data_IF_398004271463
#
_entry.id   IF_398004271463
#
_cell.length_a   1.000
_cell.length_b   1.000
_cell.length_c   1.000
_cell.angle_alpha   90.00
_cell.angle_beta   90.00
_cell.angle_gamma   90.00
#
_symmetry.space_group_name_H-M   'P 1'
#
loop_
_entity.id
_entity.type
_entity.pdbx_description
1 polymer ?
#
# COMPACT_ATOMS: atom_id res chain seq x y z
N UNK A 1 8.13 -15.47 21.16
CA UNK A 1 8.68 -14.72 19.79
C UNK A 1 8.02 -13.41 19.54
N UNK A 2 8.06 -12.07 19.97
CA UNK A 2 8.25 -11.25 19.52
C UNK A 2 8.83 -10.57 18.33
N UNK A 3 8.15 -10.81 16.96
CA UNK A 3 8.44 -10.44 15.85
C UNK A 3 9.46 -8.71 15.98
N UNK A 4 10.47 -8.69 15.96
CA UNK A 4 11.01 -7.56 15.75
C UNK A 4 10.57 -6.82 14.37
N UNK A 5 9.91 -5.61 14.01
CA UNK A 5 9.68 -4.87 13.35
C UNK A 5 10.68 -4.93 12.48
N UNK A 6 10.27 -4.68 10.99
CA UNK A 6 11.50 -4.18 9.99
C UNK A 6 12.01 -3.10 10.14
N UNK A 7 11.25 -2.19 11.03
CA UNK A 7 11.46 -0.58 11.63
C UNK A 7 12.54 -0.73 12.53
N UNK A 8 12.62 -1.32 13.81
CA UNK A 8 13.50 -2.09 14.76
C UNK A 8 14.82 -2.54 13.88
N UNK A 9 14.79 -3.14 12.83
CA UNK A 9 16.02 -3.85 12.15
C UNK A 9 16.86 -2.92 11.34
N UNK A 10 16.09 -2.27 10.91
CA UNK A 10 16.14 -1.12 9.59
C UNK A 10 17.26 0.25 10.67
N UNK A 11 16.58 0.24 11.55
CA UNK A 11 17.16 1.43 12.61
C UNK A 11 18.12 1.55 13.24
N UNK A 12 18.20 -0.07 13.78
CA UNK A 12 19.34 -0.52 14.17
C UNK A 12 20.39 -1.17 13.78
N UNK A 13 20.45 -1.51 12.74
CA UNK A 13 21.55 -1.70 11.69
C UNK A 13 22.58 -0.69 11.60
N UNK A 14 21.86 0.95 10.80
CA UNK A 14 22.58 1.78 10.84
C UNK A 14 23.28 2.33 11.52
N UNK A 15 22.56 2.76 12.81
CA UNK A 15 23.54 3.02 14.12
C UNK A 15 24.18 2.37 14.82
N UNK A 16 23.65 0.91 14.98
CA UNK A 16 24.44 0.01 15.84
C UNK A 16 26.09 -0.31 15.55
N UNK A 17 25.36 -0.78 13.59
CA UNK A 17 26.52 -1.03 12.84
C UNK A 17 28.02 0.15 12.91
N UNK A 18 26.83 0.86 12.95
CA UNK A 18 28.59 2.51 13.42
C UNK A 18 28.91 2.36 14.14
N UNK A 19 28.24 2.38 14.91
CA UNK A 19 28.72 2.54 16.63
C UNK A 19 30.24 1.31 17.13
N UNK A 20 29.52 0.06 16.16
CA UNK A 20 30.89 -1.37 16.08
C UNK A 20 31.95 -1.09 15.34
N UNK A 21 31.63 0.06 14.32
CA UNK A 21 33.07 0.31 13.39
C UNK A 21 33.89 1.27 13.85
N UNK A 22 33.70 2.05 15.14
CA UNK A 22 34.55 2.72 15.64
C UNK A 22 35.51 1.87 15.82
N UNK A 23 35.36 0.66 16.46
CA UNK A 23 36.65 -0.56 17.35
C UNK A 23 37.30 -1.04 15.72
N UNK A 24 36.63 -0.98 14.93
CA UNK A 24 37.50 -1.88 13.48
C UNK A 24 38.04 -1.11 12.45
N UNK A 25 38.32 0.55 12.41
CA UNK A 25 38.96 1.15 11.68
C UNK A 25 39.40 2.40 12.43
N UNK A 26 39.54 1.94 13.57
CA UNK A 26 40.13 3.31 14.52
C UNK A 26 39.20 4.70 14.38
N UNK A 27 38.55 5.12 13.88
CA UNK A 27 37.77 6.46 13.51
C UNK A 27 37.18 6.51 14.68
N UNK A 28 36.60 7.94 14.74
CA UNK A 28 35.55 8.30 15.78
C UNK A 28 34.11 8.57 15.16
N UNK A 29 33.04 7.87 16.05
CA UNK A 29 31.64 8.12 15.65
C UNK A 29 30.87 8.71 16.21
N UNK A 30 29.97 9.19 16.29
CA UNK A 30 28.98 9.66 17.04
C UNK A 30 27.21 9.70 16.37
N UNK A 31 26.60 8.89 16.91
CA UNK A 31 25.45 8.92 16.01
C UNK A 31 23.91 9.43 17.16
N UNK A 32 23.29 10.16 16.22
CA UNK A 32 21.87 11.07 16.93
C UNK A 32 20.38 10.64 16.37
N UNK A 33 19.78 9.43 16.76
CA UNK A 33 19.19 8.98 15.78
C UNK A 33 17.39 9.78 16.85
N UNK A 34 17.02 10.50 15.74
CA UNK A 34 15.49 11.23 15.95
C UNK A 34 14.46 10.32 15.44
N UNK A 35 14.00 10.04 16.47
CA UNK A 35 12.36 9.34 15.92
C UNK A 35 11.12 10.42 16.36
N UNK A 36 10.01 10.95 15.44
CA UNK A 36 9.44 11.22 15.84
C UNK A 36 7.98 10.09 16.98
N UNK A 37 7.84 11.08 17.84
CA UNK A 37 7.19 10.45 19.21
C UNK A 37 5.83 10.13 18.26
N UNK A 38 5.35 9.55 17.38
CA UNK A 38 4.14 9.72 16.63
C UNK A 38 4.44 8.29 15.98
N UNK A 39 4.05 7.30 16.06
CA UNK A 39 3.11 5.93 15.38
C UNK A 39 3.98 5.64 14.36
N UNK A 40 3.67 3.76 14.33
CA UNK A 40 3.77 3.27 13.14
C UNK A 40 4.12 4.22 11.71
N UNK A 41 5.40 4.76 10.75
CA UNK A 41 5.57 5.23 10.07
C UNK A 41 5.92 7.03 9.93
N UNK A 42 6.38 7.03 11.32
CA UNK A 42 6.75 8.64 11.47
C UNK A 42 8.10 8.22 11.07
N UNK A 43 8.28 9.72 10.66
CA UNK A 43 10.12 10.20 10.17
C UNK A 43 11.30 9.71 11.11
N UNK A 44 11.74 8.89 10.67
CA UNK A 44 13.13 9.16 11.41
C UNK A 44 14.39 9.87 10.59
N UNK A 45 15.30 10.23 11.36
CA UNK A 45 16.16 11.30 11.19
C UNK A 45 17.72 10.93 11.82
N UNK A 46 18.47 10.23 10.80
CA UNK A 46 19.84 10.17 11.96
C UNK A 46 20.80 10.82 11.74
N UNK A 47 21.28 11.14 12.62
CA UNK A 47 22.84 12.03 12.60
C UNK A 47 23.65 11.38 12.69
N UNK A 48 24.62 11.27 11.58
CA UNK A 48 26.18 10.35 11.72
C UNK A 48 27.20 11.34 11.56
N UNK A 49 27.98 11.48 12.54
CA UNK A 49 29.45 12.13 12.33
C UNK A 49 30.63 11.66 12.39
N UNK A 50 31.59 11.17 11.85
CA UNK A 50 32.56 10.51 11.38
C UNK A 50 34.18 11.28 11.50
N UNK A 51 34.75 10.97 12.50
CA UNK A 51 36.22 11.74 12.20
C UNK A 51 37.53 10.72 12.51
N UNK A 52 38.31 11.05 12.25
CA UNK A 52 39.71 10.30 12.56
C UNK A 52 39.76 10.16 13.72
N UNK A 53 39.76 10.77 15.03
CA UNK A 53 39.19 10.86 16.06
C UNK A 53 38.14 10.80 16.53
N UNK A 54 37.88 10.43 17.68
CA UNK A 54 36.93 10.86 18.93
C UNK A 54 37.06 12.06 19.11
N UNK A 55 37.93 12.61 19.22
CA UNK A 55 38.13 13.99 20.32
C UNK A 55 37.37 14.53 19.07
N UNK A 56 37.94 14.98 18.15
CA UNK A 56 37.23 15.82 16.99
C UNK A 56 35.96 15.78 16.35
N UNK A 57 34.86 15.67 17.26
CA UNK A 57 33.82 15.09 17.08
C UNK A 57 32.79 15.89 18.55
N UNK A 58 32.40 17.12 18.49
CA UNK A 58 31.93 18.22 19.43
C UNK A 58 30.77 18.20 19.33
N UNK A 59 30.00 17.72 18.58
CA UNK A 59 28.86 17.86 18.30
C UNK A 59 27.79 16.43 17.67
N UNK A 60 27.06 16.00 18.67
CA UNK A 60 25.98 14.87 17.58
C UNK A 60 25.62 15.37 16.29
N UNK A 61 24.71 16.34 16.96
CA UNK A 61 23.75 16.64 15.63
C UNK A 61 24.32 17.67 14.63
N UNK A 62 23.97 17.28 13.22
CA UNK A 62 24.63 18.22 12.18
C UNK A 62 23.35 19.26 12.10
N UNK A 63 24.41 20.57 12.25
CA UNK A 63 23.77 21.81 11.76
C UNK A 63 23.50 21.89 10.26
N UNK A 64 22.94 23.27 10.38
CA UNK A 64 22.40 23.79 8.97
C UNK A 64 23.38 23.58 7.80
N UNK A 65 23.07 23.17 6.84
CA UNK A 65 24.17 23.20 5.78
C UNK A 65 25.37 22.29 6.01
N UNK A 66 25.64 21.70 6.77
CA UNK A 66 26.82 20.87 7.57
C UNK A 66 27.07 19.05 6.91
N UNK A 67 26.04 18.46 6.34
CA UNK A 67 25.84 17.57 5.69
C UNK A 67 26.93 17.15 4.62
N UNK A 68 27.88 15.81 4.75
CA UNK A 68 28.47 16.34 3.21
C UNK A 68 27.46 14.85 2.76
N UNK A 69 26.95 13.95 3.29
CA UNK A 69 26.19 13.22 2.21
C UNK A 69 24.93 12.98 3.19
N UNK A 70 23.93 12.66 2.30
CA UNK A 70 22.13 12.19 2.44
C UNK A 70 22.26 10.63 1.68
N UNK A 71 21.63 9.81 2.68
CA UNK A 71 21.14 9.02 2.60
C UNK A 71 19.70 8.21 3.11
N UNK A 72 19.30 8.88 1.82
CA UNK A 72 17.17 9.11 1.75
C UNK A 72 16.83 7.76 1.44
N UNK A 73 16.55 6.95 2.39
CA UNK A 73 15.93 5.80 2.51
C UNK A 73 13.85 5.92 1.84
N UNK A 74 13.42 7.03 2.28
CA UNK A 74 12.69 7.38 1.51
C UNK A 74 12.64 9.37 1.19
N UNK A 75 12.14 8.62 -0.15
CA UNK A 75 11.92 10.64 -0.75
C UNK A 75 11.45 11.66 0.00
N UNK A 76 9.92 11.57 0.35
CA UNK A 76 8.90 11.95 1.13
C UNK A 76 10.04 13.29 2.32
N UNK A 77 10.60 12.01 3.13
CA UNK A 77 11.31 12.33 4.27
C UNK A 77 12.90 13.15 3.75
N UNK A 78 13.27 12.80 2.93
CA UNK A 78 14.51 13.49 2.00
C UNK A 78 14.35 14.76 1.76
N UNK A 79 13.09 14.92 1.16
CA UNK A 79 12.42 16.31 0.73
C UNK A 79 12.12 17.33 1.66
N UNK A 80 11.90 16.91 3.02
CA UNK A 80 11.43 17.86 4.29
C UNK A 80 11.90 18.93 4.44
N UNK A 81 12.07 19.88 4.96
CA UNK A 81 11.85 21.21 5.27
C UNK A 81 13.50 20.93 6.16
N UNK A 82 13.54 19.97 7.17
CA UNK A 82 14.26 19.06 8.26
C UNK A 82 15.81 18.82 7.74
N UNK A 83 15.35 17.66 6.73
CA UNK A 83 16.75 17.19 6.06
C UNK A 83 17.28 18.19 4.47
N UNK A 84 16.22 18.79 3.93
CA UNK A 84 16.81 19.97 3.36
C UNK A 84 17.76 21.54 3.92
N UNK A 85 17.52 21.18 5.09
CA UNK A 85 17.88 22.21 6.03
C UNK A 85 19.36 21.88 5.91
N UNK A 86 19.96 20.86 6.57
CA UNK A 86 21.28 20.26 6.30
C UNK A 86 21.56 19.91 5.20
N UNK A 87 21.56 20.48 4.20
CA UNK A 87 22.19 20.52 2.35
C UNK A 87 22.67 21.79 2.41
N UNK A 88 23.54 21.52 2.00
CA UNK A 88 24.38 23.10 0.92
C UNK A 88 25.15 22.22 -0.01
N UNK A 89 24.20 23.37 -1.46
CA UNK A 89 25.07 23.24 -2.56
C UNK A 89 26.32 23.09 -3.04
N UNK A 90 27.33 22.46 -3.50
CA UNK A 90 28.80 22.17 -3.37
C UNK A 90 29.40 21.67 -2.65
N UNK A 91 28.47 21.35 -1.23
CA UNK A 91 29.45 20.42 -0.30
C UNK A 91 28.57 18.87 0.06
N UNK A 92 26.86 19.31 -0.03
CA UNK A 92 26.69 17.60 0.43
C UNK A 92 26.35 16.98 -1.04
N UNK A 93 26.66 15.58 -1.21
CA UNK A 93 25.94 14.56 -1.92
C UNK A 93 24.86 13.79 -1.74
N UNK A 94 23.71 13.75 -2.44
CA UNK A 94 22.74 12.70 -1.69
C UNK A 94 22.72 11.97 -3.00
N UNK A 95 22.45 10.47 -1.99
CA UNK A 95 21.69 9.01 -2.96
C UNK A 95 20.41 8.85 -2.45
N UNK A 96 19.51 8.89 -2.88
CA UNK A 96 17.80 8.97 -2.40
C UNK A 96 16.93 7.43 -3.46
N UNK A 97 16.27 6.51 -2.04
CA UNK A 97 15.45 6.17 -3.27
C UNK A 97 14.40 6.63 -3.16
N UNK A 98 13.97 6.59 -4.77
CA UNK A 98 12.86 6.49 -5.44
C UNK A 98 11.76 5.75 -5.42
N UNK A 99 11.86 5.19 -4.49
CA UNK A 99 10.20 4.52 -4.51
C UNK A 99 8.92 5.29 -3.89
N UNK A 100 7.89 4.96 -4.64
CA UNK A 100 6.87 5.50 -4.47
C UNK A 100 6.18 5.15 -3.14
N UNK A 101 6.32 5.53 -1.95
CA UNK A 101 5.55 4.80 -0.91
C UNK A 101 4.22 5.91 -0.66
N UNK A 102 3.10 5.51 -0.18
CA UNK A 102 1.80 5.88 -0.36
C UNK A 102 1.71 6.84 1.16
N UNK A 103 1.06 7.90 0.94
CA UNK A 103 1.68 8.49 2.12
C UNK A 103 -0.36 8.57 2.63
N UNK A 104 -0.23 9.29 3.68
CA UNK A 104 -1.92 9.18 4.44
C UNK A 104 -2.67 10.16 3.70
N UNK A 105 -2.11 10.92 2.88
CA UNK A 105 -3.04 11.73 1.90
C UNK A 105 -3.63 11.02 0.57
N UNK A 106 -3.08 9.96 0.41
CA UNK A 106 -3.77 8.53 -0.18
C UNK A 106 -4.88 8.67 0.35
N UNK A 107 -5.53 8.57 1.38
CA UNK A 107 -6.48 8.06 2.38
C UNK A 107 -7.31 8.96 2.42
N UNK A 108 -6.97 10.10 1.95
CA UNK A 108 -7.94 11.07 2.05
C UNK A 108 -8.71 11.78 0.87
N UNK A 109 -7.70 11.89 -0.02
CA UNK A 109 -7.92 12.09 -1.59
C UNK A 109 -7.51 10.93 -2.11
N UNK A 110 -9.04 10.39 -2.94
CA UNK A 110 -8.82 9.12 -4.04
C UNK A 110 -8.19 9.56 -5.80
N UNK A 111 -7.71 10.23 -5.78
CA UNK A 111 -7.06 11.32 -7.20
C UNK A 111 -5.67 11.53 -6.55
N UNK A 112 -5.41 11.31 -5.65
CA UNK A 112 -3.85 11.59 -5.12
C UNK A 112 -2.94 10.92 -6.13
N UNK A 113 -1.87 11.95 -6.46
CA UNK A 113 -0.56 11.33 -7.22
C UNK A 113 0.33 11.90 -6.76
N UNK A 114 1.77 10.26 -6.39
CA UNK A 114 2.50 10.56 -5.72
C UNK A 114 3.69 11.81 -6.33
N UNK A 115 4.01 12.87 -5.80
CA UNK A 115 4.57 13.83 -6.19
C UNK A 115 6.06 13.56 -6.58
N UNK A 116 6.35 12.68 -7.41
CA UNK A 116 7.40 11.90 -7.36
C UNK A 116 8.50 13.14 -8.17
N UNK A 117 8.12 13.27 -9.66
CA UNK A 117 8.82 14.74 -9.69
C UNK A 117 9.20 15.96 -8.99
N UNK A 118 8.10 16.67 -8.01
CA UNK A 118 7.93 17.45 -7.71
C UNK A 118 9.10 17.41 -6.45
N UNK A 119 8.92 15.78 -6.08
CA UNK A 119 10.19 15.94 -4.42
C UNK A 119 11.80 16.02 -5.35
N UNK A 120 12.11 15.09 -6.47
CA UNK A 120 13.08 15.32 -6.86
C UNK A 120 13.49 16.57 -7.66
N UNK A 121 12.54 16.83 -7.86
CA UNK A 121 12.98 18.13 -8.20
C UNK A 121 13.51 19.36 -7.20
N UNK A 122 12.84 19.35 -6.42
CA UNK A 122 13.31 20.02 -4.72
C UNK A 122 15.16 19.64 -4.22
N UNK A 123 15.10 18.67 -4.48
CA UNK A 123 16.39 17.99 -3.67
C UNK A 123 17.49 18.98 -5.09
N UNK A 124 16.99 18.52 -6.26
CA UNK A 124 17.98 18.53 -7.49
C UNK A 124 18.48 20.21 -7.10
N UNK A 125 17.43 21.21 -7.03
CA UNK A 125 17.30 22.48 -6.96
C UNK A 125 18.15 22.59 -5.67
N UNK A 126 18.17 22.03 -4.89
CA UNK A 126 18.89 22.13 -3.81
C UNK A 126 20.52 22.11 -3.45
N UNK A 127 20.60 21.05 -3.94
CA UNK A 127 22.20 20.59 -4.01
C UNK A 127 22.58 20.47 -5.39
N UNK A 128 22.20 20.62 -6.74
CA UNK A 128 22.29 20.70 -8.10
C UNK A 128 22.89 19.17 -8.72
N UNK A 129 22.52 19.01 -9.34
CA UNK A 129 21.84 17.37 -10.49
C UNK A 129 22.53 17.09 -10.90
N UNK A 130 24.07 17.12 -10.77
CA UNK A 130 25.48 16.27 -10.66
C UNK A 130 25.61 15.69 -8.89
N UNK A 131 24.91 16.09 -7.28
CA UNK A 131 25.28 15.81 -6.75
C UNK A 131 24.26 14.88 -5.99
N UNK A 132 23.16 14.53 -6.76
CA UNK A 132 22.04 13.57 -6.02
C UNK A 132 21.90 12.79 -7.47
N UNK A 133 21.62 11.37 -6.97
CA UNK A 133 21.42 9.99 -7.54
C UNK A 133 20.20 9.36 -6.83
N UNK A 134 19.12 9.21 -7.95
CA UNK A 134 17.78 8.40 -7.62
C UNK A 134 17.97 7.16 -7.87
N UNK A 135 17.31 6.12 -6.64
CA UNK A 135 17.75 4.59 -7.20
C UNK A 135 16.53 4.13 -6.38
N UNK A 136 15.90 3.44 -7.17
CA UNK A 136 14.75 2.44 -6.56
C UNK A 136 15.18 1.25 -5.73
N UNK A 137 15.51 1.62 -4.64
CA UNK A 137 16.06 0.39 -3.80
C UNK A 137 15.13 -0.61 -3.25
N UNK A 138 13.75 -0.16 -2.98
CA UNK A 138 12.90 -1.12 -2.77
C UNK A 138 12.55 -2.45 -3.73
N UNK A 139 12.35 -1.35 -5.18
CA UNK A 139 12.26 -2.44 -5.99
C UNK A 139 13.42 -3.56 -6.29
N UNK A 140 14.75 -2.93 -6.08
CA UNK A 140 16.40 -3.82 -6.80
C UNK A 140 15.98 -4.76 -5.53
N UNK A 141 15.52 -4.60 -4.55
CA UNK A 141 15.89 -5.43 -3.36
C UNK A 141 14.62 -6.62 -3.31
N UNK A 142 13.46 -5.90 -3.60
CA UNK A 142 12.29 -7.20 -3.54
C UNK A 142 12.95 -8.49 -4.69
N UNK A 143 13.07 -7.26 -6.16
CA UNK A 143 13.60 -8.29 -7.31
C UNK A 143 15.06 -8.89 -7.15
N UNK A 144 16.43 -8.63 -6.45
CA UNK A 144 17.46 -9.31 -6.78
C UNK A 144 17.40 -9.98 -5.18
N UNK A 145 16.66 -9.71 -4.09
CA UNK A 145 16.94 -10.44 -2.29
C UNK A 145 15.22 -11.08 -2.26
N UNK A 146 14.32 -11.31 -2.80
CA UNK A 146 12.93 -11.51 -2.58
C UNK A 146 12.32 -10.91 -1.52
N UNK A 147 13.15 -9.43 -0.77
CA UNK A 147 12.15 -8.83 0.10
C UNK A 147 13.07 -7.37 0.22
N UNK A 148 11.47 -6.42 0.39
CA UNK A 148 12.28 -4.73 0.24
C UNK A 148 12.83 -4.37 2.17
N UNK A 149 13.22 -5.45 2.37
CA UNK A 149 13.96 -5.48 3.89
C UNK A 149 15.21 -4.71 4.11
N UNK A 150 15.41 -5.66 2.81
CA UNK A 150 17.19 -5.40 2.20
C UNK A 150 17.81 -3.77 1.87
N UNK A 151 16.35 -3.12 1.31
CA UNK A 151 16.68 -2.07 0.92
C UNK A 151 17.70 -0.45 1.53
N UNK A 152 17.64 -0.35 2.21
CA UNK A 152 18.48 0.07 3.14
C UNK A 152 20.58 -0.39 3.23
N UNK A 153 20.53 -2.03 2.81
CA UNK A 153 21.67 -2.10 2.99
C UNK A 153 22.21 -1.84 1.27
N UNK A 154 21.12 -2.33 0.57
CA UNK A 154 21.25 -2.00 -0.74
C UNK A 154 21.93 -0.69 -1.11
N UNK A 155 21.00 0.17 -0.56
CA UNK A 155 21.37 2.21 -0.09
C UNK A 155 22.70 2.47 0.78
N UNK A 156 22.94 1.64 1.39
CA UNK A 156 24.21 1.68 1.89
C UNK A 156 25.58 1.54 0.83
N UNK A 157 25.36 0.13 0.24
CA UNK A 157 26.02 -0.38 -0.86
C UNK A 157 26.50 0.58 -1.67
N UNK A 158 25.58 1.30 -2.54
CA UNK A 158 25.13 2.16 -3.22
C UNK A 158 25.87 3.05 -2.83
N UNK A 159 25.62 3.83 -1.92
CA UNK A 159 26.75 4.87 -1.22
C UNK A 159 27.99 5.09 -0.75
N UNK A 160 28.29 4.13 -0.28
CA UNK A 160 29.19 3.61 -0.51
C UNK A 160 30.70 3.15 -1.35
N UNK A 161 29.65 2.87 -2.84
CA UNK A 161 30.74 2.56 -3.78
C UNK A 161 30.88 3.68 -4.33
N UNK A 162 29.75 4.98 -4.34
CA UNK A 162 30.28 6.49 -4.64
C UNK A 162 30.63 7.14 -3.80
N UNK A 163 31.53 6.98 -2.73
CA UNK A 163 32.64 7.22 -1.61
C UNK A 163 31.97 8.39 -0.66
N UNK A 164 30.38 7.83 -0.51
CA UNK A 164 29.81 9.21 0.85
C UNK A 164 30.10 8.25 1.99
N UNK A 165 30.57 7.38 1.98
CA UNK A 165 30.61 6.53 3.26
C UNK A 165 32.05 6.56 3.45
N UNK A 166 32.86 7.50 4.69
CA UNK A 166 34.44 6.54 4.39
C UNK A 166 35.01 6.07 5.90
N UNK A 167 34.11 4.86 5.29
CA UNK A 167 34.92 3.91 6.38
C UNK A 167 34.99 2.57 5.28
N UNK A 168 35.87 1.25 5.50
CA UNK A 168 36.83 0.31 4.79
C UNK A 168 35.64 -0.64 4.58
N UNK A 169 35.57 -1.48 3.80
CA UNK A 169 34.84 -2.81 3.38
C UNK A 169 34.68 -3.33 4.28
N UNK A 170 36.39 -3.93 4.74
CA UNK A 170 36.46 -4.91 6.03
C UNK A 170 35.50 -4.68 6.73
N UNK A 171 35.56 -2.98 7.17
CA UNK A 171 34.88 -2.52 8.84
C UNK A 171 33.54 -3.12 8.28
N UNK A 172 33.08 -2.26 7.63
CA UNK A 172 31.85 -2.86 7.13
C UNK A 172 30.80 -4.80 6.91
N UNK A 173 32.02 -5.15 6.22
CA UNK A 173 31.58 -6.98 6.44
C UNK A 173 31.79 -7.19 7.57
N UNK A 174 32.65 -7.10 8.69
CA UNK A 174 32.81 -7.15 10.38
C UNK A 174 31.38 -6.65 10.87
N UNK A 175 31.02 -5.65 10.95
CA UNK A 175 29.66 -5.23 11.33
C UNK A 175 28.53 -6.13 11.56
N UNK A 176 28.23 -5.94 9.36
CA UNK A 176 27.65 -7.16 9.48
C UNK A 176 27.68 -8.32 9.91
N UNK A 177 28.76 -8.85 9.90
CA UNK A 177 28.50 -10.45 10.89
C UNK A 177 28.61 -10.09 12.53
N UNK A 178 29.01 -9.27 13.17
CA UNK A 178 28.26 -8.93 14.70
C UNK A 178 27.45 -8.61 14.95
N UNK A 179 26.62 -7.87 13.70
CA UNK A 179 24.86 -8.09 14.01
C UNK A 179 24.46 -9.10 14.24
N UNK A 180 24.92 -10.08 13.19
CA UNK A 180 24.52 -11.12 13.22
C UNK A 180 22.94 -11.59 12.60
N UNK A 181 22.33 -10.76 12.17
CA UNK A 181 20.90 -10.93 11.33
C UNK A 181 21.27 -11.06 10.30
N UNK A 182 20.41 -12.32 9.62
CA UNK A 182 20.57 -12.41 8.14
C UNK A 182 21.80 -11.90 7.55
N UNK A 183 22.92 -12.39 8.27
CA UNK A 183 24.43 -11.90 7.60
C UNK A 183 24.90 -11.98 6.12
N UNK A 184 24.45 -13.53 5.63
CA UNK A 184 24.93 -13.34 4.45
C UNK A 184 23.80 -12.64 3.23
N UNK A 185 22.59 -12.35 3.61
CA UNK A 185 22.13 -11.69 2.66
C UNK A 185 21.79 -10.31 2.88
N UNK A 186 22.31 -9.76 4.04
CA UNK A 186 22.94 -8.24 4.18
C UNK A 186 24.47 -7.88 3.32
N UNK A 187 24.80 -9.39 3.14
CA UNK A 187 26.11 -8.94 2.73
C UNK A 187 25.55 -9.00 0.91
N UNK A 188 24.89 -10.07 0.68
CA UNK A 188 24.92 -9.52 -0.91
C UNK A 188 23.50 -8.37 -0.92
N UNK A 189 23.32 -7.92 -0.18
CA UNK A 189 22.39 -6.74 -0.33
C UNK A 189 23.03 -5.11 -0.78
N UNK A 190 24.34 -5.54 0.40
CA UNK A 190 25.40 -4.21 0.04
C UNK A 190 26.29 -4.76 -1.00
N UNK A 191 26.66 -5.69 -1.62
CA UNK A 191 27.27 -6.04 -2.90
C UNK A 191 26.39 -5.71 -3.86
N UNK A 192 25.11 -6.29 -4.27
CA UNK A 192 23.84 -5.24 -5.38
C UNK A 192 23.73 -4.27 -5.24
N UNK A 193 23.98 -3.31 -4.03
CA UNK A 193 23.86 -1.88 -4.31
C UNK A 193 24.97 -1.49 -4.43
N UNK A 194 26.44 -1.79 -4.25
CA UNK A 194 27.84 -1.51 -5.39
C UNK A 194 27.87 -1.86 -6.73
N UNK A 195 27.41 -3.00 -6.82
CA UNK A 195 27.38 -3.37 -8.42
C UNK A 195 26.25 -2.28 -9.66
N UNK A 196 24.79 -2.04 -8.56
CA UNK A 196 24.28 -0.86 -9.02
C UNK A 196 24.84 0.96 -9.24
N UNK A 197 25.69 0.78 -8.40
CA UNK A 197 26.85 2.32 -8.32
C UNK A 197 27.51 2.22 -9.79
N UNK A 198 28.11 0.83 -10.05
CA UNK A 198 29.01 0.65 -11.05
C UNK A 198 28.41 0.23 -12.36
N UNK A 199 27.29 -0.06 -12.29
CA UNK A 199 26.10 -0.73 -13.53
C UNK A 199 24.88 -0.78 -13.67
N UNK A 200 24.57 0.49 -13.78
CA UNK A 200 22.90 0.67 -13.12
C UNK A 200 22.21 -0.32 -13.91
N UNK A 201 22.84 0.22 -15.81
CA UNK A 201 21.71 -0.74 -16.65
C UNK A 201 21.75 -1.80 -16.78
N UNK A 202 22.88 -2.30 -16.07
CA UNK A 202 23.02 -3.74 -16.09
C UNK A 202 22.35 -4.75 -15.21
N UNK A 203 22.17 -3.74 -13.46
CA UNK A 203 21.64 -4.76 -12.45
C UNK A 203 20.25 -4.22 -12.77
N UNK A 204 19.88 -3.22 -13.31
CA UNK A 204 18.00 -2.88 -14.09
C UNK A 204 18.08 -3.80 -14.63
N UNK A 205 18.41 -4.58 -15.69
CA UNK A 205 18.10 -5.56 -16.17
C UNK A 205 18.06 -6.73 -15.63
N UNK A 206 18.45 -7.42 -14.59
CA UNK A 206 18.72 -8.44 -13.96
C UNK A 206 17.72 -8.49 -13.00
N UNK A 207 17.13 -7.46 -12.46
CA UNK A 207 16.41 -6.99 -11.49
C UNK A 207 14.98 -7.44 -12.34
N UNK A 208 14.90 -7.15 -13.51
CA UNK A 208 13.55 -6.85 -14.75
C UNK A 208 12.64 -5.93 -14.74
N UNK A 209 11.75 -5.40 -15.37
CA UNK A 209 10.87 -4.34 -15.16
C UNK A 209 10.36 -4.42 -13.37
N UNK A 210 9.45 -3.36 -12.95
CA UNK A 210 8.80 -3.23 -12.11
C UNK A 210 7.39 -3.79 -12.05
N UNK A 211 7.07 -4.84 -11.13
CA UNK A 211 6.05 -5.61 -11.07
C UNK A 211 4.54 -4.81 -10.46
N UNK A 212 5.17 -3.66 -10.83
CA UNK A 212 4.08 -2.65 -10.83
C UNK A 212 3.38 -2.64 -12.00
N UNK A 213 2.48 -3.16 -12.88
CA UNK A 213 2.24 -2.29 -14.13
C UNK A 213 1.66 -1.41 -13.70
N UNK A 214 1.62 0.01 -14.72
CA UNK A 214 1.43 0.45 -14.30
C UNK A 214 0.39 0.31 -14.59
N UNK A 215 -1.11 0.95 -13.95
CA UNK A 215 -2.20 1.03 -13.72
C UNK A 215 -3.15 1.36 -14.81
N UNK A 216 -2.89 0.63 -15.84
CA UNK A 216 -3.59 0.81 -17.27
C UNK A 216 -5.34 1.34 -16.63
N UNK A 217 -5.59 1.79 -16.76
CA UNK A 217 -6.74 2.21 -16.55
C UNK A 217 -7.82 1.22 -17.39
N UNK A 218 -8.65 0.18 -17.17
CA UNK A 218 -9.26 -0.67 -18.17
C UNK A 218 -10.21 0.18 -18.77
N UNK A 219 -10.33 0.12 -20.38
CA UNK A 219 -11.15 0.43 -21.38
C UNK A 219 -12.72 0.10 -20.57
N UNK A 220 -13.35 1.04 -21.01
CA UNK A 220 -15.21 0.47 -20.26
C UNK A 220 -15.65 -0.89 -20.49
N UNK A 221 -14.98 -1.42 -21.56
CA UNK A 221 -15.29 -3.22 -22.60
C UNK A 221 -14.43 -3.76 -21.50
N UNK A 222 -13.71 -3.82 -20.84
CA UNK A 222 -12.84 -4.41 -20.22
C UNK A 222 -13.74 -4.26 -19.03
N UNK A 223 -13.59 -3.10 -18.12
CA UNK A 223 -14.52 -2.97 -16.94
C UNK A 223 -15.47 -3.23 -16.85
N UNK A 224 -16.49 -3.19 -18.38
CA UNK A 224 -17.95 -3.93 -18.10
C UNK A 224 -17.77 -5.83 -18.31
N UNK A 225 -16.81 -6.01 -18.88
CA UNK A 225 -16.59 -7.68 -19.05
C UNK A 225 -15.73 -8.41 -17.54
N UNK A 226 -15.18 -7.31 -16.96
CA UNK A 226 -14.66 -7.79 -15.51
C UNK A 226 -15.33 -7.68 -14.49
N UNK A 227 -16.33 -6.99 -14.54
CA UNK A 227 -17.89 -6.82 -13.49
C UNK A 227 -18.58 -7.76 -14.11
N UNK A 228 -18.83 -8.28 -14.89
CA UNK A 228 -19.66 -9.42 -15.67
C UNK A 228 -19.34 -10.85 -14.78
N UNK A 229 -17.86 -10.64 -15.28
CA UNK A 229 -16.96 -12.29 -14.58
C UNK A 229 -17.29 -12.59 -13.10
N UNK A 230 -16.74 -11.20 -12.53
CA UNK A 230 -17.29 -11.04 -11.37
C UNK A 230 -18.68 -11.64 -10.29
N UNK A 231 -19.79 -10.68 -11.06
CA UNK A 231 -20.69 -11.37 -10.34
C UNK A 231 -21.38 -12.53 -11.03
N UNK A 232 -20.95 -13.20 -11.66
CA UNK A 232 -21.17 -14.38 -12.30
C UNK A 232 -20.21 -15.42 -11.34
N UNK A 233 -19.17 -15.20 -11.19
CA UNK A 233 -18.75 -16.19 -9.94
C UNK A 233 -18.86 -15.60 -8.43
N UNK A 234 -19.59 -14.52 -8.26
CA UNK A 234 -20.49 -14.06 -7.04
C UNK A 234 -21.49 -14.65 -6.76
N UNK A 235 -22.06 -14.92 -7.61
CA UNK A 235 -23.90 -15.59 -7.33
C UNK A 235 -23.58 -16.61 -8.33
N UNK A 236 -24.43 -15.85 -9.83
CA UNK A 236 -24.88 -16.94 -10.36
C UNK A 236 -24.88 -15.90 -12.14
N UNK A 237 -25.15 -16.57 -13.30
CA UNK A 237 -25.32 -15.40 -14.66
C UNK A 237 -26.41 -14.89 -14.87
N UNK A 238 -27.28 -15.11 -13.65
CA UNK A 238 -29.02 -13.81 -13.48
C UNK A 238 -28.61 -12.79 -13.27
N UNK A 239 -28.03 -12.89 -11.51
CA UNK A 239 -27.33 -11.51 -11.18
C UNK A 239 -26.62 -10.64 -12.49
N UNK A 240 -25.68 -11.43 -12.59
CA UNK A 240 -24.50 -10.80 -13.86
C UNK A 240 -25.57 -10.06 -14.99
N UNK A 241 -26.73 -10.77 -15.68
CA UNK A 241 -27.69 -10.24 -16.73
C UNK A 241 -28.42 -9.44 -16.17
N UNK A 242 -28.67 -9.11 -14.78
CA UNK A 242 -29.44 -7.86 -14.21
C UNK A 242 -28.21 -6.95 -14.48
N UNK A 243 -27.17 -7.41 -14.48
CA UNK A 243 -26.30 -5.96 -14.17
C UNK A 243 -26.35 -5.39 -15.64
N UNK A 244 -25.57 -6.56 -16.65
CA UNK A 244 -25.49 -5.78 -17.86
C UNK A 244 -26.97 -5.13 -18.70
N UNK A 245 -27.66 -6.12 -18.51
CA UNK A 245 -29.11 -5.12 -18.81
C UNK A 245 -29.50 -3.71 -18.19
N UNK A 246 -28.61 -3.62 -17.06
CA UNK A 246 -28.96 -1.57 -16.54
C UNK A 246 -27.44 -1.00 -16.95
N UNK A 247 -26.48 -1.52 -17.71
CA UNK A 247 -25.49 -0.75 -17.78
C UNK A 247 -25.66 -0.59 -19.90
N UNK A 248 -26.23 -1.21 -20.44
CA UNK A 248 -26.87 -1.22 -21.38
C UNK A 248 -27.85 0.15 -21.64
N UNK A 249 -28.63 0.01 -20.79
CA UNK A 249 -29.43 1.45 -21.02
C UNK A 249 -28.96 2.40 -20.55
N UNK A 250 -28.04 2.63 -19.56
CA UNK A 250 -27.19 3.96 -19.27
C UNK A 250 -26.35 4.56 -20.18
N UNK A 251 -25.61 3.56 -20.96
CA UNK A 251 -25.08 3.28 -22.04
C UNK A 251 -25.85 3.87 -23.36
N UNK A 252 -27.05 3.78 -23.65
CA UNK A 252 -27.77 4.31 -24.65
C UNK A 252 -27.88 6.46 -24.34
N UNK A 253 -27.61 6.86 -23.47
CA UNK A 253 -27.61 7.77 -23.05
C UNK A 253 -26.21 8.45 -23.68
N UNK A 254 -25.27 7.77 -24.00
CA UNK A 254 -24.02 8.45 -24.96
C UNK A 254 -22.94 8.89 -24.00
N UNK A 255 -23.22 8.56 -23.15
CA UNK A 255 -21.70 9.36 -21.91
C UNK A 255 -20.99 8.02 -21.13
N UNK A 256 -19.94 7.99 -21.92
CA UNK A 256 -19.06 6.83 -21.13
C UNK A 256 -18.86 7.00 -19.61
N UNK A 257 -18.69 8.35 -19.56
CA UNK A 257 -17.96 8.71 -18.28
C UNK A 257 -19.40 7.79 -16.87
N UNK A 258 -20.62 8.58 -17.55
CA UNK A 258 -21.38 7.88 -16.63
C UNK A 258 -21.42 6.69 -16.47
N UNK A 259 -21.40 5.72 -17.83
CA UNK A 259 -21.51 4.00 -17.68
C UNK A 259 -20.39 3.98 -17.01
N UNK A 260 -19.27 4.05 -17.19
CA UNK A 260 -18.06 3.74 -16.19
C UNK A 260 -18.50 4.02 -14.74
N UNK A 261 -18.54 5.43 -14.21
CA UNK A 261 -19.19 5.31 -12.95
C UNK A 261 -20.17 4.30 -12.43
N UNK A 262 -21.31 4.49 -12.99
CA UNK A 262 -22.52 3.33 -12.53
C UNK A 262 -22.43 1.83 -12.98
N UNK A 263 -21.39 1.24 -13.81
CA UNK A 263 -20.69 0.45 -14.35
C UNK A 263 -19.87 -0.08 -12.44
N UNK A 264 -19.20 0.26 -11.88
CA UNK A 264 -18.36 0.39 -10.68
C UNK A 264 -19.24 0.49 -9.66
N UNK A 265 -19.93 1.60 -9.37
CA UNK A 265 -20.85 1.48 -8.39
C UNK A 265 -22.06 0.34 -8.14
N UNK A 266 -22.71 0.28 -9.40
CA UNK A 266 -23.89 -0.89 -9.68
C UNK A 266 -23.24 -2.51 -9.29
N UNK A 267 -22.11 -2.45 -9.78
CA UNK A 267 -21.06 -4.00 -9.94
C UNK A 267 -21.18 -4.18 -8.20
N UNK A 268 -20.22 -2.93 -7.65
CA UNK A 268 -19.91 -3.35 -6.24
C UNK A 268 -21.21 -3.07 -4.50
N UNK A 269 -22.50 -2.51 -5.15
CA UNK A 269 -23.65 -2.24 -4.68
C UNK A 269 -24.59 -4.45 -4.75
N UNK A 270 -24.06 -4.90 -6.11
CA UNK A 270 -24.95 -6.32 -5.82
C UNK A 270 -23.97 -7.21 -5.75
N UNK A 271 -22.50 -6.77 -5.46
CA UNK A 271 -21.74 -7.86 -4.61
C UNK A 271 -20.78 -7.34 -3.46
N UNK A 272 -22.06 -6.65 -2.53
CA UNK A 272 -21.67 -7.04 -1.06
C UNK A 272 -20.55 -7.56 -0.41
N UNK A 273 -19.19 -7.09 0.02
CA UNK A 273 -18.64 -8.57 0.49
C UNK A 273 -19.61 -9.20 1.91
N UNK A 274 -20.04 -10.41 1.35
CA UNK A 274 -20.53 -11.61 2.76
C UNK A 274 -19.78 -12.82 3.02
N UNK A 275 -20.56 -13.35 3.83
CA UNK A 275 -19.95 -14.94 4.08
C UNK A 275 -19.97 -15.69 3.41
N UNK A 276 -20.27 -15.72 2.09
CA UNK A 276 -20.29 -16.41 1.01
C UNK A 276 -19.03 -16.22 -0.03
N UNK A 277 -19.04 -14.71 -0.04
CA UNK A 277 -17.63 -14.40 -0.58
C UNK A 277 -16.34 -14.02 0.14
N UNK A 278 -16.90 -13.75 1.17
CA UNK A 278 -15.49 -14.42 1.68
C UNK A 278 -14.79 -15.89 1.69
N UNK A 279 -15.95 -16.81 1.75
CA UNK A 279 -15.98 -18.32 1.69
C UNK A 279 -14.93 -18.63 0.19
N UNK A 280 -15.36 -17.63 -0.59
CA UNK A 280 -15.27 -18.40 -2.02
C UNK A 280 -14.27 -17.55 -2.14
N UNK A 281 -13.60 -16.36 -1.73
CA UNK A 281 -12.44 -15.76 -1.95
C UNK A 281 -11.51 -16.63 -1.28
N UNK A 282 -11.15 -17.48 -0.36
CA UNK A 282 -10.29 -18.21 0.78
C UNK A 282 -10.79 -19.60 -0.19
N UNK A 283 -11.57 -20.44 -1.42
CA UNK A 283 -11.61 -21.31 -1.56
C UNK A 283 -11.65 -21.57 -2.93
N UNK A 284 -11.95 -20.92 -3.84
CA UNK A 284 -12.28 -20.86 -4.90
C UNK A 284 -11.50 -19.99 -6.05
N UNK A 285 -10.40 -19.47 -5.50
CA UNK A 285 -9.65 -18.22 -6.25
C UNK A 285 -7.77 -19.28 -6.09
N UNK A 286 -7.09 -18.25 -6.85
CA UNK A 286 -6.10 -19.28 -6.71
C UNK A 286 -5.06 -18.74 -5.83
N UNK A 287 -5.61 -18.41 -4.39
CA UNK A 287 -4.82 -18.14 -3.06
C UNK A 287 -4.30 -19.25 -2.28
N UNK A 288 -4.76 -20.51 -2.72
CA UNK A 288 -3.79 -21.68 -1.83
C UNK A 288 -2.94 -22.23 -2.77
N UNK A 289 -3.18 -21.79 -3.99
CA UNK A 289 -1.91 -22.02 -4.98
C UNK A 289 -0.76 -21.23 -4.51
N UNK A 290 -1.17 -20.27 -4.87
CA UNK A 290 -0.19 -18.72 -4.47
C UNK A 290 0.75 -19.11 -3.34
N UNK A 291 -0.38 -19.67 -2.12
CA UNK A 291 -0.28 -20.31 -0.41
C UNK A 291 1.18 -21.32 -0.85
N UNK A 292 1.32 -22.22 -1.82
CA UNK A 292 2.11 -23.48 -2.15
C UNK A 292 3.47 -23.24 -3.00
N UNK A 293 3.29 -21.71 -4.10
CA UNK A 293 4.29 -21.69 -4.63
C UNK A 293 4.94 -20.85 -4.14
N UNK A 294 4.85 -19.75 -3.04
CA UNK A 294 5.19 -18.44 -2.19
C UNK A 294 6.19 -19.30 -1.12
N UNK A 295 5.50 -20.75 -1.07
CA UNK A 295 5.95 -21.16 0.93
C UNK A 295 6.44 -22.35 0.54
N UNK A 296 7.82 -22.87 1.17
CA UNK A 296 7.94 -24.31 1.25
C UNK A 296 7.80 -24.62 2.72
N UNK A 297 7.73 -26.11 2.89
CA UNK A 297 6.98 -27.16 3.83
C UNK A 297 5.71 -26.98 4.28
N UNK A 298 5.12 -27.65 5.45
CA UNK A 298 3.63 -27.92 5.58
C UNK A 298 3.01 -26.25 6.59
N UNK A 299 2.36 -25.87 5.36
CA UNK A 299 1.70 -24.62 6.04
C UNK A 299 0.65 -24.97 6.94
N UNK A 300 0.14 -24.37 7.84
CA UNK A 300 -0.36 -24.45 8.69
C UNK A 300 -1.85 -22.91 9.10
N UNK A 301 -2.68 -22.80 8.46
CA UNK A 301 -3.19 -22.26 7.94
C UNK A 301 -4.53 -21.51 9.42
N UNK A 302 -4.86 -20.39 9.77
CA UNK A 302 -5.09 -19.70 10.20
C UNK A 302 -6.51 -18.48 10.39
N UNK A 303 -7.84 -18.72 10.28
CA UNK A 303 -8.39 -18.08 10.01
C UNK A 303 -9.07 -17.04 10.65
N UNK A 304 -9.20 -15.99 10.92
CA UNK A 304 -9.19 -14.71 12.01
C UNK A 304 -11.05 -14.14 11.22
N UNK A 305 -11.76 -14.46 11.38
CA UNK A 305 -13.04 -14.75 11.31
C UNK A 305 -14.10 -14.18 12.42
N UNK A 306 -14.74 -12.82 12.32
CA UNK A 306 -16.03 -12.61 13.26
C UNK A 306 -17.17 -12.83 12.89
N UNK A 307 -18.08 -14.57 12.72
CA UNK A 307 -19.23 -14.85 12.45
C UNK A 307 -20.14 -14.26 12.94
N UNK A 308 -21.38 -13.91 12.35
CA UNK A 308 -22.79 -12.81 12.60
C UNK A 308 -23.34 -13.45 13.78
N UNK A 309 -23.43 -13.79 15.09
CA UNK A 309 -24.35 -13.88 16.18
C UNK A 309 -23.19 -15.09 16.99
N UNK A 310 -22.04 -15.27 16.75
CA UNK A 310 -20.99 -16.03 17.17
C UNK A 310 -19.93 -14.60 18.00
N UNK A 311 -19.30 -13.84 17.08
CA UNK A 311 -18.55 -13.07 17.56
C UNK A 311 -19.29 -12.35 18.73
N UNK A 312 -18.81 -11.89 19.92
CA UNK A 312 -18.98 -11.09 20.81
C UNK A 312 -18.87 -9.54 20.57
N UNK A 313 -19.28 -8.40 20.78
CA UNK A 313 -18.80 -7.00 20.73
C UNK A 313 -18.06 -6.89 21.94
N UNK A 314 -17.12 -6.39 21.21
CA UNK A 314 -16.00 -4.96 22.11
C UNK A 314 -16.06 -4.00 22.85
N UNK A 315 -15.83 -3.47 23.40
CA UNK A 315 -15.78 -2.24 24.10
C UNK A 315 -15.94 -1.10 22.96
N UNK A 316 -15.04 -1.29 22.40
CA UNK A 316 -15.52 -0.55 21.11
C UNK A 316 -16.58 -0.68 19.77
N UNK A 317 -17.59 -1.54 20.29
CA UNK A 317 -18.65 -1.95 19.67
C UNK A 317 -18.62 -3.13 18.05
N UNK A 318 -17.34 -3.54 18.03
CA UNK A 318 -16.70 -4.07 17.07
C UNK A 318 -16.79 -5.83 17.37
N UNK A 319 -17.27 -6.13 16.65
CA UNK A 319 -16.88 -8.11 16.60
C UNK A 319 -15.92 -8.69 17.01
N UNK A 320 -15.67 -9.07 18.10
CA UNK A 320 -14.62 -9.65 18.47
C UNK A 320 -13.99 -10.81 17.82
N UNK A 321 -13.12 -10.92 16.93
CA UNK A 321 -12.61 -11.83 15.50
C UNK A 321 -12.15 -13.03 16.61
N UNK A 322 -12.74 -14.02 16.27
CA UNK A 322 -12.39 -15.81 16.69
C UNK A 322 -11.61 -16.50 15.80
N UNK A 323 -10.52 -16.75 16.42
CA UNK A 323 -9.45 -17.67 15.80
C UNK A 323 -9.56 -19.54 15.55
N UNK A 324 -9.96 -19.69 13.93
CA UNK A 324 -10.05 -20.68 13.48
C UNK A 324 -9.01 -21.56 12.64
N UNK A 325 -8.93 -22.91 13.24
CA UNK A 325 -7.35 -23.72 12.30
C UNK A 325 -8.28 -23.93 10.95
N UNK A 326 -6.85 -25.22 10.55
CA UNK A 326 -7.20 -25.73 8.97
C UNK A 326 -8.73 -25.72 8.68
N UNK A 327 -9.62 -26.77 9.87
CA UNK A 327 -10.35 -27.99 9.89
C UNK A 327 -11.61 -26.64 9.25
N UNK A 328 -11.53 -25.39 9.20
CA UNK A 328 -12.73 -24.10 8.51
C UNK A 328 -12.50 -24.72 7.18
N UNK A 329 -11.54 -24.81 6.59
CA UNK A 329 -11.35 -24.66 5.19
C UNK A 329 -12.20 -25.76 4.43
N UNK A 330 -13.00 -26.67 4.77
CA UNK A 330 -13.63 -27.42 4.52
C UNK A 330 -15.09 -26.84 4.13
N UNK A 331 -15.40 -26.77 5.90
CA UNK A 331 -16.49 -25.65 5.77
C UNK A 331 -16.70 -24.21 5.10
N UNK A 332 -15.54 -23.74 4.94
CA UNK A 332 -15.54 -22.61 3.74
C UNK A 332 -16.21 -23.28 2.16
N UNK A 333 -15.39 -24.36 1.61
CA UNK A 333 -15.41 -24.90 0.52
C UNK A 333 -17.17 -25.56 0.27
N UNK A 334 -17.89 -25.57 1.46
CA UNK A 334 -19.52 -26.20 1.27
C UNK A 334 -20.20 -24.68 1.26
N UNK A 335 -19.64 -23.46 2.23
CA UNK A 335 -20.18 -22.40 1.94
C UNK A 335 -20.19 -21.40 1.01
N UNK A 336 -19.10 -21.33 0.45
CA UNK A 336 -19.03 -21.09 -1.03
C UNK A 336 -19.57 -22.17 -2.19
N UNK A 337 -20.25 -22.93 -2.34
CA UNK A 337 -21.38 -23.72 -3.25
C UNK A 337 -22.30 -23.08 -2.98
N UNK A 338 -22.77 -23.17 -1.35
CA UNK A 338 -24.13 -22.54 -0.79
C UNK A 338 -24.91 -21.02 -1.57
N UNK A 339 -23.67 -20.32 -1.86
CA UNK A 339 -23.78 -18.67 -2.71
C UNK A 339 -25.29 -18.72 -3.50
N UNK A 340 -25.23 -19.62 -4.20
CA UNK A 340 -26.99 -19.76 -4.50
C UNK A 340 -28.25 -19.53 -4.15
N UNK A 341 -28.31 -19.68 -2.58
CA UNK A 341 -29.07 -19.76 -1.67
C UNK A 341 -29.31 -18.31 -1.53
N UNK A 342 -28.03 -17.52 -1.94
CA UNK A 342 -27.89 -16.04 -1.05
C UNK A 342 -29.06 -15.29 -1.46
N UNK A 343 -29.69 -14.97 -0.32
CA UNK A 343 -30.90 -13.82 -0.74
C UNK A 343 -32.54 -14.24 -0.72
N UNK A 344 -32.77 -15.80 -0.56
CA UNK A 344 -33.57 -16.61 -0.62
C UNK A 344 -34.22 -16.88 0.85
N UNK A 345 -35.22 -17.16 1.25
CA UNK A 345 -36.14 -17.57 2.57
C UNK A 345 -35.02 -18.86 3.34
N UNK A 346 -33.96 -19.56 2.13
CA UNK A 346 -33.15 -20.25 2.79
C UNK A 346 -31.76 -19.64 3.57
N UNK A 347 -32.05 -18.25 3.13
CA UNK A 347 -30.03 -17.41 3.25
C UNK A 347 -30.12 -17.59 4.82
N UNK A 348 -29.49 -18.40 5.98
CA UNK A 348 -29.33 -18.12 7.43
C UNK A 348 -28.73 -16.31 7.51
N UNK A 349 -28.12 -16.03 6.90
CA UNK A 349 -27.79 -14.24 6.53
C UNK A 349 -28.49 -13.40 6.46
N UNK A 350 -29.60 -13.85 5.80
CA UNK A 350 -30.74 -12.67 5.04
C UNK A 350 -31.29 -11.83 6.02
N UNK A 351 -31.83 -11.99 7.51
CA UNK A 351 -32.54 -11.64 8.33
C UNK A 351 -31.61 -10.47 8.93
N UNK A 352 -30.03 -10.33 8.53
CA UNK A 352 -28.86 -9.31 9.02
C UNK A 352 -29.21 -8.13 8.99
N UNK A 353 -28.99 -7.41 10.37
CA UNK A 353 -29.58 -5.79 9.91
C UNK A 353 -28.29 -5.34 9.04
N UNK A 354 -27.38 -5.84 8.46
CA UNK A 354 -25.96 -5.42 7.67
C UNK A 354 -26.63 -5.73 6.30
N UNK A 355 -27.30 -6.56 5.73
CA UNK A 355 -28.28 -7.33 4.58
C UNK A 355 -28.99 -6.36 4.25
N UNK A 356 -29.93 -5.80 5.75
CA UNK A 356 -30.95 -5.03 5.29
C UNK A 356 -30.80 -3.52 4.66
N UNK A 357 -29.33 -2.93 5.46
CA UNK A 357 -28.58 -1.58 4.77
C UNK A 357 -28.86 -2.01 3.22
N UNK A 358 -27.98 -2.59 2.74
CA UNK A 358 -27.58 -3.16 1.49
C UNK A 358 -28.61 -3.55 0.66
N UNK A 359 -29.61 -4.06 0.90
CA UNK A 359 -30.76 -4.08 0.06
C UNK A 359 -31.50 -3.12 -0.25
N UNK A 360 -31.32 -1.81 1.03
CA UNK A 360 -31.79 -0.72 0.86
C UNK A 360 -31.15 0.18 -0.09
N UNK A 361 -29.83 0.33 0.32
CA UNK A 361 -29.02 1.27 -0.76
C UNK A 361 -29.30 0.69 -1.91
N UNK A 362 -29.70 -0.82 -3.12
CA UNK A 362 -29.33 -0.98 -4.13
C UNK A 362 -30.76 -0.68 -4.28
N UNK A 363 -32.04 -1.07 -3.89
CA UNK A 363 -32.64 -0.57 -4.38
C UNK A 363 -33.14 1.42 -4.42
N UNK A 364 -32.69 1.87 -3.61
CA UNK A 364 -32.40 3.63 -3.42
C UNK A 364 -31.67 4.07 -4.95
N UNK A 365 -29.93 3.08 -5.11
CA UNK A 365 -29.33 3.30 -6.73
C UNK A 365 -30.33 3.09 -7.91
N UNK A 366 -30.78 1.83 -7.32
CA UNK A 366 -31.83 1.51 -9.00
C UNK A 366 -32.99 2.73 -9.10
N UNK A 367 -33.24 2.91 -8.41
CA UNK A 367 -34.34 4.32 -8.22
C UNK A 367 -33.75 5.51 -8.70
N UNK A 368 -32.54 5.63 -8.47
CA UNK A 368 -31.65 6.85 -8.82
C UNK A 368 -31.28 6.39 -10.02
N UNK A 369 -31.17 5.18 -10.87
CA UNK A 369 -30.53 4.88 -12.19
C UNK A 369 -32.01 5.40 -13.24
N UNK A 370 -33.16 4.87 -13.16
CA UNK A 370 -34.51 5.18 -13.70
C UNK A 370 -34.53 6.77 -13.79
N UNK A 371 -34.42 7.17 -12.87
CA UNK A 371 -34.58 8.78 -12.73
C UNK A 371 -33.29 9.17 -13.42
N UNK A 372 -32.01 8.85 -13.60
CA UNK A 372 -30.99 10.15 -14.49
C UNK A 372 -31.47 9.06 -16.07
N UNK A 373 -32.03 8.01 -16.42
CA UNK A 373 -32.42 7.69 -17.28
C UNK A 373 -33.57 8.36 -18.40
N UNK A 374 -34.41 8.76 -17.20
CA UNK A 374 -35.72 9.96 -17.32
C UNK A 374 -34.95 11.27 -17.52
N UNK A 375 -34.25 11.92 -17.36
CA UNK A 375 -33.32 13.27 -17.58
C UNK A 375 -31.99 13.07 -18.45
N UNK A 376 -31.78 13.34 -19.49
CA UNK A 376 -30.76 13.16 -20.11
C UNK A 376 -30.49 14.38 -20.65
N UNK A 377 -30.79 15.78 -20.01
CA UNK A 377 -30.09 17.13 -20.24
C UNK A 377 -29.14 17.65 -19.34
N UNK A 378 -28.78 17.05 -18.57
CA UNK A 378 -28.09 17.03 -16.82
C UNK A 378 -26.82 16.27 -16.37
N UNK A 379 -25.77 16.18 -17.82
CA UNK A 379 -25.02 15.02 -17.74
C UNK A 379 -23.93 15.56 -16.30
N UNK A 380 -23.47 16.69 -15.62
CA UNK A 380 -23.30 16.68 -14.44
C UNK A 380 -23.80 16.72 -13.10
N UNK A 381 -24.93 16.65 -13.28
CA UNK A 381 -25.75 16.38 -12.26
C UNK A 381 -25.90 14.74 -11.95
N UNK A 382 -26.54 14.21 -13.49
CA UNK A 382 -26.34 12.56 -13.32
C UNK A 382 -25.34 11.98 -12.93
N UNK A 383 -24.37 12.49 -13.26
CA UNK A 383 -22.70 11.80 -13.04
C UNK A 383 -22.61 11.91 -11.08
N UNK A 384 -22.73 13.19 -10.52
CA UNK A 384 -22.87 13.45 -9.45
C UNK A 384 -23.69 12.27 -8.89
N UNK A 385 -25.09 12.37 -8.94
CA UNK A 385 -25.93 11.08 -8.37
C UNK A 385 -25.59 9.74 -8.58
N UNK A 386 -24.82 9.35 -9.72
CA UNK A 386 -24.38 8.12 -10.42
C UNK A 386 -23.21 7.86 -8.93
N UNK A 387 -22.86 8.50 -8.58
CA UNK A 387 -21.57 8.10 -7.86
C UNK A 387 -21.68 8.46 -6.16
N UNK A 388 -22.83 8.56 -6.10
CA UNK A 388 -23.26 8.48 -4.69
C UNK A 388 -22.74 7.66 -3.91
N UNK A 389 -22.58 6.27 -4.26
CA UNK A 389 -22.24 5.07 -3.26
C UNK A 389 -21.30 5.24 -2.71
N UNK A 390 -20.07 5.21 -4.27
CA UNK A 390 -18.41 5.89 -3.43
C UNK A 390 -18.36 6.33 -1.84
N UNK A 391 -18.91 6.82 -1.73
CA UNK A 391 -19.24 7.66 0.14
C UNK A 391 -19.17 6.21 0.99
N UNK A 392 -20.47 4.81 0.70
CA UNK A 392 -20.48 3.91 1.28
C UNK A 392 -19.32 3.09 1.28
N UNK A 393 -18.55 3.14 2.78
CA UNK A 393 -17.73 2.34 2.69
C UNK A 393 -17.42 1.73 4.34
N UNK A 394 -16.95 0.67 4.38
CA UNK A 394 -16.19 -0.33 5.62
C UNK A 394 -17.57 -1.40 5.77
N UNK A 395 -17.61 -1.87 7.21
CA UNK A 395 -18.22 -3.01 7.23
C UNK A 395 -18.87 -2.56 8.69
N UNK A 396 -20.43 -3.52 9.25
CA UNK A 396 -20.67 -3.29 10.06
C UNK A 396 -21.05 -1.59 10.55
N UNK A 397 -21.08 -1.24 12.01
CA UNK A 397 -21.18 0.09 12.30
C UNK A 397 -20.91 1.33 11.50
N UNK A 398 -19.49 0.83 11.17
CA UNK A 398 -18.76 2.34 10.07
C UNK A 398 -20.08 1.98 8.82
N UNK A 399 -19.93 1.08 8.26
CA UNK A 399 -20.71 1.01 6.34
C UNK A 399 -22.17 1.69 7.42
N UNK A 400 -22.84 1.62 8.33
CA UNK A 400 -23.98 2.01 9.02
C UNK A 400 -24.05 3.32 8.67
N UNK A 401 -22.69 4.08 9.50
CA UNK A 401 -22.86 5.77 9.84
C UNK A 401 -22.29 6.28 8.25
N UNK A 402 -21.61 5.46 7.20
CA UNK A 402 -21.11 5.92 5.80
C UNK A 402 -22.47 5.56 5.20
N UNK A 403 -23.37 4.88 5.18
CA UNK A 403 -24.39 5.13 4.40
C UNK A 403 -25.71 6.20 4.80
N UNK A 404 -25.53 6.13 5.89
CA UNK A 404 -26.27 7.72 6.57
C UNK A 404 -26.14 8.93 6.11
N UNK A 405 -24.39 8.73 5.86
CA UNK A 405 -24.11 9.94 5.46
C UNK A 405 -23.75 10.26 3.99
N UNK A 406 -23.70 9.21 3.30
CA UNK A 406 -23.70 8.93 1.84
C UNK A 406 -25.91 8.84 1.42
N UNK A 407 -26.46 8.91 2.16
CA UNK A 407 -28.22 9.19 1.74
C UNK A 407 -28.33 10.30 1.65
N UNK A 408 -27.77 11.13 2.46
CA UNK A 408 -27.44 13.26 2.43
C UNK A 408 -26.97 13.65 1.28
N UNK A 409 -25.75 12.79 1.10
CA UNK A 409 -25.03 13.57 -0.28
C UNK A 409 -25.83 12.69 -1.77
N UNK A 410 -26.78 11.81 -1.29
CA UNK A 410 -27.82 11.52 -2.53
C UNK A 410 -28.79 12.28 -2.39
N UNK A 411 -29.55 13.15 -1.60
CA UNK A 411 -30.43 13.81 -1.64
C UNK A 411 -30.46 15.01 -2.49
N UNK A 412 -29.16 15.38 -2.24
CA UNK A 412 -28.67 16.74 -2.41
C UNK A 412 -28.52 16.62 -3.95
N UNK A 413 -28.02 15.57 -4.40
CA UNK A 413 -27.78 15.16 -6.07
C UNK A 413 -28.64 15.05 -6.84
N UNK A 414 -30.10 14.12 -6.10
CA UNK A 414 -31.02 13.83 -6.61
C UNK A 414 -32.05 15.10 -6.79
N UNK A 415 -31.79 15.97 -5.47
CA UNK A 415 -32.24 17.59 -5.94
C UNK A 415 -31.97 18.24 -7.43
N UNK A 416 -30.76 18.30 -7.40
CA UNK A 416 -29.76 19.61 -8.64
C UNK A 416 -30.35 18.43 -9.83
N UNK A 417 -30.32 17.46 -9.86
CA UNK A 417 -31.01 16.49 -11.18
C UNK A 417 -32.44 16.75 -11.72
N UNK A 418 -33.24 17.21 -10.63
CA UNK A 418 -34.56 17.45 -10.77
C UNK A 418 -35.13 18.85 -11.02
N UNK A 419 -33.97 19.61 -10.19
CA UNK A 419 -34.35 20.96 -10.16
C UNK A 419 -33.75 22.09 -12.02
#
# INVERSE_FOLDING_TARGET
FKQKTAYEIGVRLVGSEMCIRDSLDGKGISTLDMTGLAQKYGAVFSHLRIADRPEDIHAARIATGEAHAILGGDLVVSASTEALSKMLEGRTRAVVSCTETPTAEFTRNRDWHFPLAGLQQQLVETLGRDNVEFIDAQHLATALMGDALYANMLLLGYAWQNGLVPVSAAALDKAIVLNGAAVEANRQAFLWGRRAAVDPQKVAKIAGPIDGQAFVEPTLEELIASRIAHLTAYQDTGLAARFQRRIESIRALGNDELTRTVATQYARLLAPKDEYEVARLHTETDFLQRLGDNFDGKLRLSFHLAPPGLSRLGPDGRPKKITFGPWLLPVLKWLAKARQIRGSWLDPFHFSPEKAVDRRLLADYEADLDLIASVSNKPAAALQLANWPAEVRGFGPIRSQAATKASQARETARAALVA
#
